data_IF_952316879985
#
_entry.id   IF_952316879985
#
_cell.length_a   1.000
_cell.length_b   1.000
_cell.length_c   1.000
_cell.angle_alpha   90.00
_cell.angle_beta   90.00
_cell.angle_gamma   90.00
#
_symmetry.space_group_name_H-M   'P 1'
#
loop_
_entity.id
_entity.type
_entity.pdbx_description
1 polymer ?
#
# COMPACT_ATOMS: atom_id res chain seq x y z
N UNK A 1 19.15 9.85 -8.05
CA UNK A 1 18.68 8.88 -7.47
C UNK A 1 17.76 9.52 -6.15
N UNK A 2 16.54 9.97 -6.26
CA UNK A 2 15.96 10.80 -4.64
C UNK A 2 15.12 9.31 -3.68
N UNK A 3 15.56 9.32 -2.58
CA UNK A 3 15.67 8.34 -1.62
C UNK A 3 14.08 8.82 -1.18
N UNK A 4 13.08 8.04 -1.12
CA UNK A 4 11.68 7.86 -0.44
C UNK A 4 12.49 8.65 1.23
N UNK A 5 11.61 9.56 1.42
CA UNK A 5 11.12 10.10 2.83
C UNK A 5 10.95 8.66 4.00
N UNK A 6 11.24 9.25 5.34
CA UNK A 6 11.48 7.80 5.84
C UNK A 6 9.99 8.46 6.58
N UNK A 7 9.13 6.80 7.24
CA UNK A 7 7.94 6.91 7.50
C UNK A 7 7.30 7.90 8.77
N UNK A 8 6.33 8.73 8.59
CA UNK A 8 6.27 9.78 9.19
C UNK A 8 6.44 9.59 10.91
N UNK A 9 5.42 8.32 10.99
CA UNK A 9 5.36 7.38 12.11
C UNK A 9 6.06 6.69 13.20
N UNK A 10 6.63 5.89 11.76
CA UNK A 10 7.37 4.77 12.35
C UNK A 10 8.67 5.00 11.46
N UNK A 11 10.10 5.72 12.56
CA UNK A 11 11.08 5.62 11.56
C UNK A 11 11.88 4.16 11.03
N UNK A 12 11.74 3.29 11.61
CA UNK A 12 11.87 2.17 11.14
C UNK A 12 11.71 1.58 9.65
N UNK A 13 10.65 2.06 9.57
CA UNK A 13 9.97 1.72 8.04
C UNK A 13 10.67 2.68 7.06
N UNK A 14 11.36 2.15 6.37
CA UNK A 14 12.67 2.94 5.28
C UNK A 14 12.42 1.82 4.01
N UNK A 15 12.65 2.11 2.73
CA UNK A 15 13.09 1.80 1.59
C UNK A 15 14.24 1.33 1.61
N UNK A 16 14.58 0.15 0.70
CA UNK A 16 15.65 -0.87 0.82
C UNK A 16 16.68 0.36 -0.27
N UNK A 17 17.41 0.30 -0.75
CA UNK A 17 18.08 1.21 -1.86
C UNK A 17 17.60 0.62 -3.05
N UNK A 18 17.23 -0.56 -2.94
CA UNK A 18 16.50 -1.56 -4.47
C UNK A 18 15.40 -0.76 -4.51
N UNK A 19 14.32 -0.61 -3.37
CA UNK A 19 13.03 0.14 -3.53
C UNK A 19 13.18 1.28 -3.73
N UNK A 20 13.92 2.41 -3.48
CA UNK A 20 13.83 3.48 -3.66
C UNK A 20 14.36 3.62 -5.54
N UNK A 21 15.31 2.85 -6.00
CA UNK A 21 15.74 2.49 -7.50
C UNK A 21 14.51 2.25 -8.14
N UNK A 22 13.91 1.16 -8.10
CA UNK A 22 12.72 0.63 -8.84
C UNK A 22 11.57 1.95 -8.43
N UNK A 23 11.58 2.65 -7.57
CA UNK A 23 10.47 3.72 -7.59
C UNK A 23 10.93 4.91 -8.33
N UNK A 24 12.30 5.12 -8.04
CA UNK A 24 12.41 6.30 -9.51
C UNK A 24 12.24 5.99 -10.89
N UNK A 25 12.92 4.80 -11.17
CA UNK A 25 12.62 4.28 -12.28
C UNK A 25 11.12 4.48 -12.52
N UNK A 26 10.61 4.00 -12.27
CA UNK A 26 8.99 3.80 -12.08
C UNK A 26 8.44 5.03 -12.54
N UNK A 27 8.83 5.98 -11.45
CA UNK A 27 8.18 7.30 -11.82
C UNK A 27 8.93 8.09 -12.62
N UNK A 28 9.80 7.73 -13.32
CA UNK A 28 10.98 8.50 -14.06
C UNK A 28 10.00 7.80 -15.58
N UNK A 29 9.47 7.32 -15.99
CA UNK A 29 9.19 6.37 -16.90
C UNK A 29 10.35 6.25 -18.16
N UNK A 30 11.81 6.06 -17.31
CA UNK A 30 12.72 5.91 -17.95
C UNK A 30 13.48 4.50 -17.50
N UNK A 31 14.34 4.09 -18.69
CA UNK A 31 14.64 2.89 -18.38
C UNK A 31 13.51 1.37 -18.43
N UNK A 32 12.66 1.42 -18.74
CA UNK A 32 11.92 0.64 -19.39
C UNK A 32 12.02 -1.14 -19.04
N UNK A 33 13.36 -1.53 -20.08
CA UNK A 33 13.80 -2.48 -19.57
C UNK A 33 14.56 -3.28 -18.58
N UNK A 34 15.29 -2.01 -17.90
CA UNK A 34 16.01 -2.39 -16.49
C UNK A 34 14.72 -2.37 -15.30
N UNK A 35 13.25 -1.58 -15.82
CA UNK A 35 12.37 -1.79 -14.72
C UNK A 35 11.75 -3.17 -15.17
N UNK A 36 11.78 -3.77 -16.25
CA UNK A 36 11.00 -4.37 -16.48
C UNK A 36 11.91 -5.91 -15.81
N UNK A 37 13.29 -5.99 -15.95
CA UNK A 37 13.99 -7.10 -15.62
C UNK A 37 14.19 -7.11 -13.68
N UNK A 38 13.63 -5.70 -13.58
CA UNK A 38 13.97 -5.60 -12.08
C UNK A 38 12.06 -6.11 -11.36
N UNK A 39 11.76 -5.53 -12.48
CA UNK A 39 10.01 -6.42 -11.64
C UNK A 39 9.90 -7.93 -11.92
N UNK A 40 10.77 -8.51 -12.95
CA UNK A 40 10.91 -10.03 -12.95
C UNK A 40 11.61 -11.12 -11.99
N UNK A 41 12.93 -9.88 -11.48
CA UNK A 41 13.62 -10.68 -10.23
C UNK A 41 12.61 -10.35 -9.02
N UNK A 42 12.21 -9.73 -8.86
CA UNK A 42 11.50 -9.32 -7.88
C UNK A 42 10.23 -10.21 -7.66
N UNK A 43 9.61 -10.46 -8.61
CA UNK A 43 8.37 -10.72 -8.54
C UNK A 43 7.23 -9.56 -8.12
N UNK A 44 8.06 -8.27 -8.61
CA UNK A 44 7.03 -7.14 -8.30
C UNK A 44 6.18 -6.20 -9.14
N UNK A 45 4.97 -5.82 -9.27
CA UNK A 45 3.99 -5.29 -9.82
C UNK A 45 3.45 -4.20 -9.16
N UNK A 46 3.85 -3.10 -9.46
CA UNK A 46 3.44 -1.76 -9.00
C UNK A 46 2.68 -1.02 -10.03
N UNK A 47 1.20 -1.02 -10.37
CA UNK A 47 0.83 0.08 -11.45
C UNK A 47 0.16 0.91 -10.34
N UNK A 48 -0.80 1.90 -11.05
CA UNK A 48 -1.43 2.50 -11.09
C UNK A 48 -0.54 3.98 -10.58
N UNK A 49 -1.29 5.12 -10.61
CA UNK A 49 -0.25 6.14 -9.85
C UNK A 49 0.19 6.02 -8.18
N UNK A 50 1.70 6.17 -8.80
CA UNK A 50 2.28 6.09 -7.06
C UNK A 50 2.43 7.27 -6.48
N UNK A 51 1.99 7.71 -5.24
CA UNK A 51 2.48 8.45 -4.51
C UNK A 51 3.89 8.77 -3.99
N UNK A 52 4.06 10.04 -3.60
CA UNK A 52 5.29 10.28 -3.39
C UNK A 52 6.01 9.86 -1.97
N UNK A 53 5.50 9.22 -1.24
CA UNK A 53 5.75 8.60 -0.04
C UNK A 53 5.22 7.35 0.34
N UNK A 54 5.71 6.50 -0.65
CA UNK A 54 5.32 5.34 -0.59
C UNK A 54 6.70 4.46 -0.56
N UNK A 55 6.10 3.89 0.92
CA UNK A 55 7.22 2.67 1.28
C UNK A 55 7.04 1.47 1.34
N UNK A 56 7.99 0.85 0.55
CA UNK A 56 8.28 -0.41 0.13
C UNK A 56 9.80 -1.33 0.81
N UNK A 57 9.80 -1.70 2.20
CA UNK A 57 11.04 -1.88 3.05
C UNK A 57 11.66 -3.34 2.20
N UNK A 58 10.65 -4.25 1.80
CA UNK A 58 11.36 -5.72 1.43
C UNK A 58 10.33 -5.27 0.09
N UNK A 59 11.12 -5.07 -1.15
CA UNK A 59 10.08 -5.11 -2.57
C UNK A 59 10.00 -6.46 -3.21
N UNK A 60 9.86 -7.49 -3.00
CA UNK A 60 9.58 -8.84 -3.50
C UNK A 60 7.85 -9.11 -3.58
N UNK A 61 7.73 -9.72 -4.45
CA UNK A 61 6.23 -10.39 -4.79
C UNK A 61 5.42 -9.64 -4.21
N UNK A 62 5.56 -7.97 -4.70
CA UNK A 62 4.04 -6.91 -4.54
C UNK A 62 3.24 -6.51 -5.58
N UNK A 63 2.03 -7.47 -5.94
CA UNK A 63 1.46 -7.33 -6.50
C UNK A 63 0.26 -6.15 -6.52
N UNK A 64 0.04 -5.33 -7.36
CA UNK A 64 -1.35 -4.52 -7.60
C UNK A 64 -1.41 -4.26 -8.77
N UNK A 65 -3.12 -4.00 -8.69
CA UNK A 65 -3.35 -3.98 -10.26
C UNK A 65 -3.78 -2.72 -11.05
N UNK A 66 -3.96 -2.65 -11.88
CA UNK A 66 -3.00 -0.89 -12.87
C UNK A 66 -3.88 -0.10 -12.47
N UNK A 67 -5.15 0.31 -11.43
CA UNK A 67 -5.99 1.42 -10.93
C UNK A 67 -6.23 1.39 -9.71
N UNK A 68 -5.49 0.23 -8.53
CA UNK A 68 -5.61 0.74 -7.32
C UNK A 68 -5.08 2.15 -7.61
N UNK A 69 -5.92 2.90 -6.14
CA UNK A 69 -5.44 4.02 -5.96
C UNK A 69 -4.54 3.69 -4.36
N UNK A 70 -3.13 4.05 -4.73
CA UNK A 70 -2.28 4.19 -2.83
C UNK A 70 -2.17 5.59 -2.72
N UNK A 71 -2.90 5.96 -1.57
CA UNK A 71 -2.49 7.11 -1.01
C UNK A 71 -0.84 7.16 -0.10
N UNK A 72 -0.63 8.68 0.11
CA UNK A 72 1.00 8.69 1.16
C UNK A 72 0.88 8.16 2.38
N UNK A 73 2.53 7.99 2.10
CA UNK A 73 2.57 7.55 3.60
C UNK A 73 2.36 5.58 3.88
N UNK A 74 1.67 5.14 2.54
CA UNK A 74 1.50 4.02 2.90
C UNK A 74 2.77 2.52 2.42
N UNK A 75 2.69 1.61 3.07
CA UNK A 75 3.84 0.69 3.38
C UNK A 75 3.55 -0.48 3.17
N UNK A 76 3.79 -1.01 1.64
CA UNK A 76 3.47 -2.50 1.07
C UNK A 76 4.52 -3.22 1.91
N UNK A 77 4.72 -4.27 2.47
CA UNK A 77 5.23 -5.24 2.37
C UNK A 77 5.17 -6.04 1.60
N UNK A 78 6.22 -7.29 1.58
CA UNK A 78 6.61 -8.31 0.59
C UNK A 78 5.60 -9.35 0.32
N UNK A 79 5.25 -9.78 -0.23
CA UNK A 79 4.09 -10.61 -0.79
C UNK A 79 2.90 -10.48 -0.62
N UNK A 80 2.95 -9.22 -0.48
CA UNK A 80 0.71 -8.65 -0.73
C UNK A 80 0.64 -8.68 -2.42
N UNK A 81 -1.08 -8.33 -2.17
CA UNK A 81 -1.90 -8.38 -3.48
C UNK A 81 -2.52 -7.56 -2.93
N UNK A 82 -2.70 -6.15 -4.07
CA UNK A 82 -4.14 -5.82 -4.14
C UNK A 82 -4.35 -6.12 -6.00
N UNK A 83 -5.39 -6.92 -5.86
CA UNK A 83 -6.31 -7.58 -6.79
C UNK A 83 -8.22 -7.28 -6.92
N UNK A 84 -8.29 -7.93 -8.16
CA UNK A 84 -9.57 -7.94 -8.16
C UNK A 84 -10.26 -9.07 -7.79
N UNK A 85 -11.50 -9.43 -6.68
CA UNK A 85 -11.99 -10.37 -6.30
C UNK A 85 -12.67 -11.16 -7.37
N UNK A 86 -13.36 -11.12 -8.32
CA UNK A 86 -13.96 -11.28 -9.52
C UNK A 86 -13.06 -11.41 -10.89
N UNK A 87 -12.35 -13.11 -11.27
CA UNK A 87 -12.01 -12.74 -12.23
C UNK A 87 -12.80 -13.15 -13.52
N UNK A 88 -14.18 -13.26 -13.84
CA UNK A 88 -14.61 -13.36 -14.48
C UNK A 88 -15.77 -12.35 -14.96
N UNK A 89 -15.29 -11.02 -14.11
CA UNK A 89 -15.82 -9.60 -14.39
C UNK A 89 -16.05 -9.59 -16.10
N UNK A 90 -17.07 -9.75 -16.23
CA UNK A 90 -17.94 -8.90 -17.77
C UNK A 90 -17.86 -7.52 -17.86
N UNK A 91 -18.01 -6.34 -16.99
CA UNK A 91 -18.61 -5.25 -16.89
C UNK A 91 -16.84 -4.24 -18.05
N UNK A 92 -17.48 -3.28 -18.17
CA UNK A 92 -16.96 -2.38 -19.20
C UNK A 92 -15.35 -1.69 -18.91
N UNK A 93 -15.16 -2.07 -17.60
CA UNK A 93 -13.97 -1.45 -16.98
C UNK A 93 -13.63 -2.00 -15.98
N UNK A 94 -12.20 -2.68 -16.33
CA UNK A 94 -11.42 -3.27 -14.82
C UNK A 94 -11.29 -2.15 -13.93
N UNK A 95 -11.08 -1.17 -14.24
CA UNK A 95 -10.89 -0.06 -13.20
C UNK A 95 -11.29 0.11 -12.01
N UNK A 96 -12.47 -0.24 -11.91
CA UNK A 96 -13.18 -0.31 -10.83
C UNK A 96 -13.00 -1.77 -9.53
N UNK A 97 -12.20 -2.44 -9.98
CA UNK A 97 -11.97 -3.44 -9.57
C UNK A 97 -11.14 -3.97 -8.10
N UNK A 98 -10.36 -2.80 -8.35
CA UNK A 98 -9.16 -2.83 -7.65
C UNK A 98 -9.30 -2.06 -6.12
N UNK A 99 -8.68 -2.31 -5.18
CA UNK A 99 -8.64 -1.67 -3.83
C UNK A 99 -8.21 -0.07 -4.00
N UNK A 100 -8.44 1.00 -2.89
CA UNK A 100 -8.45 1.77 -2.59
C UNK A 100 -7.54 1.39 -1.21
N UNK A 101 -6.32 2.32 -1.10
CA UNK A 101 -5.63 2.36 0.33
C UNK A 101 -5.78 3.91 0.16
N UNK A 102 -6.06 4.08 1.99
CA UNK A 102 -5.60 5.62 1.84
C UNK A 102 -4.26 5.97 2.52
N UNK A 103 -4.35 6.98 3.27
CA UNK A 103 -3.13 7.52 3.87
C UNK A 103 -2.68 6.81 4.63
N UNK A 104 -1.56 6.23 4.96
CA UNK A 104 -0.74 5.81 6.19
C UNK A 104 -1.42 4.56 6.11
N UNK A 105 -1.95 3.80 5.12
CA UNK A 105 -2.32 2.46 5.46
C UNK A 105 -1.19 1.35 5.40
N UNK A 106 -1.00 0.62 6.11
CA UNK A 106 0.23 -0.32 6.35
C UNK A 106 -0.29 -1.98 6.48
N UNK A 107 0.34 -2.45 4.83
CA UNK A 107 0.11 -3.81 4.76
C UNK A 107 1.00 -4.97 4.83
N UNK A 108 0.38 -5.49 5.87
CA UNK A 108 1.88 -6.73 6.20
C UNK A 108 1.99 -8.00 5.35
N UNK A 109 3.26 -8.48 5.50
CA UNK A 109 3.43 -9.23 4.88
C UNK A 109 2.59 -10.50 4.32
N UNK A 110 2.44 -11.19 2.95
CA UNK A 110 1.25 -11.56 2.43
C UNK A 110 0.33 -11.48 2.71
N UNK A 111 -0.62 -10.17 2.94
CA UNK A 111 -1.92 -9.96 3.12
C UNK A 111 -2.51 -9.80 1.45
N UNK A 112 -3.43 -9.98 1.43
CA UNK A 112 -4.75 -10.01 0.03
C UNK A 112 -5.42 -9.19 0.27
N UNK A 113 -5.92 -8.12 -0.64
CA UNK A 113 -6.93 -7.56 -0.80
C UNK A 113 -7.48 -7.40 -1.75
N UNK A 114 -8.77 -7.38 -2.30
CA UNK A 114 -9.56 -8.30 -2.89
C UNK A 114 -10.95 -7.75 -3.16
N UNK A 115 -10.72 -6.84 -4.37
CA UNK A 115 -12.18 -6.33 -4.81
C UNK A 115 -12.17 -4.51 -4.81
N UNK A 116 -13.09 -4.05 -5.02
CA UNK A 116 -13.30 -2.81 -5.20
C UNK A 116 -13.38 -2.33 -3.78
N UNK A 117 -12.85 -2.13 -2.89
CA UNK A 117 -13.17 -1.67 -1.55
C UNK A 117 -12.06 -0.89 -1.17
N UNK A 118 -12.32 0.41 0.17
CA UNK A 118 -11.78 1.45 0.51
C UNK A 118 -10.77 0.82 1.77
N UNK A 119 -9.95 0.79 2.17
CA UNK A 119 -8.78 0.58 3.25
C UNK A 119 -8.70 1.93 4.06
N UNK A 120 -9.62 2.12 4.80
CA UNK A 120 -9.70 3.52 5.36
C UNK A 120 -7.85 3.92 5.94
N UNK A 121 -7.73 5.20 6.22
CA UNK A 121 -6.82 5.80 6.66
C UNK A 121 -6.32 5.44 8.29
N UNK A 122 -4.49 4.73 7.97
CA UNK A 122 -3.90 4.86 9.10
C UNK A 122 -4.35 3.10 9.59
N UNK A 123 -5.11 2.34 8.81
CA UNK A 123 -5.40 1.06 9.09
C UNK A 123 -4.24 -0.01 8.92
N UNK A 124 -4.12 -1.26 9.55
CA UNK A 124 -2.78 -2.33 9.66
C UNK A 124 -3.83 -3.53 9.07
N UNK A 125 -3.29 -3.82 7.88
CA UNK A 125 -3.77 -4.99 7.44
C UNK A 125 -2.53 -6.05 7.77
N UNK A 126 -3.07 -6.96 9.27
CA UNK A 126 -1.97 -7.92 9.36
C UNK A 126 -1.55 -9.32 8.61
N UNK A 127 -0.49 -9.55 8.42
CA UNK A 127 0.00 -10.31 8.24
C UNK A 127 -0.53 -12.29 7.67
N UNK A 128 -0.75 -12.37 6.08
CA UNK A 128 -1.62 -13.18 5.53
C UNK A 128 -2.77 -12.57 5.70
N UNK A 129 -3.18 -11.73 5.95
CA UNK A 129 -4.50 -11.32 6.57
C UNK A 129 -5.44 -11.39 4.47
N UNK A 130 -6.70 -11.79 4.58
CA UNK A 130 -7.53 -11.92 3.31
C UNK A 130 -8.60 -10.60 3.36
N UNK A 131 -8.82 -10.04 3.01
CA UNK A 131 -9.98 -8.22 2.92
C UNK A 131 -10.57 -8.69 1.49
N UNK A 132 -11.39 -8.77 2.00
CA UNK A 132 -13.03 -8.57 0.84
C UNK A 132 -14.35 -7.80 0.88
N UNK A 133 -13.64 -6.69 2.00
CA UNK A 133 -14.78 -5.35 2.40
C UNK A 133 -14.12 -4.50 2.89
N UNK A 134 -14.81 -3.45 2.24
CA UNK A 134 -14.35 -2.14 4.02
C UNK A 134 -13.96 -1.89 4.66
N UNK A 135 -13.12 -1.55 4.99
CA UNK A 135 -12.13 -1.27 6.85
C UNK A 135 -12.60 0.23 6.22
N UNK A 136 -12.81 0.13 7.87
CA UNK A 136 -12.59 2.03 8.44
C UNK A 136 -11.56 2.27 9.27
N UNK A 137 -11.09 3.67 8.60
CA UNK A 137 -9.97 4.00 9.34
C UNK A 137 -9.89 3.53 11.00
N UNK A 138 -8.18 3.50 10.84
CA UNK A 138 -7.45 3.18 12.38
C UNK A 138 -8.10 1.70 12.54
N UNK A 139 -8.10 1.20 11.94
CA UNK A 139 -8.75 -0.26 12.08
C UNK A 139 -7.65 -1.25 11.99
N UNK A 140 -7.73 -2.23 12.53
CA UNK A 140 -6.68 -3.41 12.61
C UNK A 140 -7.75 -4.69 11.84
N UNK A 141 -6.93 -5.16 10.93
CA UNK A 141 -7.61 -6.35 10.43
C UNK A 141 -6.55 -7.65 10.37
N UNK A 142 -7.25 -8.93 10.77
CA UNK A 142 -6.62 -10.43 11.10
C UNK A 142 -7.40 -11.60 10.40
N UNK A 143 -6.80 -12.25 9.97
CA UNK A 143 -7.45 -13.46 9.33
C UNK A 143 -8.20 -12.90 7.92
N UNK A 144 -9.25 -13.69 8.00
CA UNK A 144 -10.27 -13.03 6.96
C UNK A 144 -11.40 -12.52 7.00
N UNK A 145 -11.34 -11.09 6.94
CA UNK A 145 -11.95 -10.10 7.57
C UNK A 145 -12.76 -10.04 8.77
N UNK A 146 -11.26 -10.13 9.81
CA UNK A 146 -11.58 -9.98 11.21
C UNK A 146 -11.15 -8.56 11.50
N UNK A 147 -12.20 -7.32 11.66
CA UNK A 147 -11.86 -6.14 11.61
C UNK A 147 -12.00 -5.66 13.45
N UNK A 148 -10.65 -5.41 13.91
CA UNK A 148 -11.06 -5.25 14.76
C UNK A 148 -10.46 -3.12 14.78
N UNK A 149 -11.28 -2.68 15.43
CA UNK A 149 -11.69 -1.08 15.70
C UNK A 149 -10.63 -0.90 16.57
N UNK A 150 -9.57 -0.48 16.65
CA UNK A 150 -8.72 0.68 17.73
C UNK A 150 -9.77 1.88 18.20
N UNK A 151 -9.42 2.24 19.49
CA UNK A 151 -10.00 3.16 20.61
C UNK A 151 -10.41 4.40 19.37
N UNK A 152 -10.88 5.38 19.16
CA UNK A 152 -11.38 6.74 18.85
C UNK A 152 -9.74 6.67 18.95
N UNK A 153 -9.57 7.30 16.70
CA UNK A 153 -8.28 8.01 16.69
C UNK A 153 -6.83 7.04 16.58
N UNK A 154 -6.94 5.65 17.03
CA UNK A 154 -6.06 4.86 16.35
C UNK A 154 -4.76 4.91 17.32
N UNK A 155 -3.24 4.38 16.67
CA UNK A 155 -2.71 4.36 17.12
C UNK A 155 -1.76 5.58 17.76
N UNK A 156 -1.30 5.81 19.45
CA UNK A 156 -1.31 7.03 19.58
C UNK A 156 0.00 7.86 18.80
N UNK A 157 0.64 6.73 18.69
CA UNK A 157 1.91 7.69 17.45
C UNK A 157 1.20 8.68 16.34
N UNK A 158 -0.12 7.62 15.48
CA UNK A 158 -0.75 8.51 14.66
C UNK A 158 -1.30 9.56 15.21
N UNK A 159 -1.80 9.74 16.19
CA UNK A 159 -2.52 10.64 16.58
C UNK A 159 -1.75 11.97 16.87
N UNK A 160 -0.07 11.83 17.51
CA UNK A 160 0.69 12.58 17.63
C UNK A 160 0.93 13.47 16.32
N UNK A 161 1.19 12.38 15.25
CA UNK A 161 1.49 12.93 13.93
C UNK A 161 0.30 13.66 13.25
N UNK A 162 -0.57 13.44 13.42
CA UNK A 162 -1.77 14.12 12.75
C UNK A 162 -2.57 15.48 13.50
N UNK A 163 -2.18 15.39 14.82
CA UNK A 163 -2.12 16.85 15.50
C UNK A 163 -0.98 17.72 14.86
N UNK A 164 0.45 17.19 14.92
CA UNK A 164 1.16 18.20 14.84
C UNK A 164 1.41 18.58 13.05
N UNK A 165 0.00 18.04 12.03
CA UNK A 165 0.41 18.65 10.96
C UNK A 165 -1.08 19.68 10.88
N UNK A 166 -2.27 19.18 11.78
CA UNK A 166 -2.72 20.46 11.86
C UNK A 166 -2.21 21.67 12.50
N UNK A 167 -1.61 21.49 13.03
CA UNK A 167 -0.89 23.34 14.02
C UNK A 167 0.06 23.42 12.95
N UNK A 168 0.59 22.99 11.64
CA UNK A 168 1.25 23.30 11.44
C UNK A 168 0.59 24.24 9.74
N UNK A 169 -1.12 24.18 9.93
CA UNK A 169 -1.74 24.34 9.15
C UNK A 169 -1.93 26.23 9.23
#
# INVERSE_FOLDING_TARGET
MKRTPVHPVNPHIRNSFVSDFYLNLKRSGRGRLILRMLEHVLGTEINGSLPQRLHLPHPYGILTGSTGKIGEDVTLMHFCLLGPKDPWYQGDSWDNLFPTLEEGVYVSSGAKILGPLTIGAWSVIGANAVVTEDVPPFSTVFGHNRILRTTEGGDPRVRRYLDSRQKAQ
#
